data_IF_569204879832
#
_entry.id   IF_569204879832
#
_cell.length_a   1.000
_cell.length_b   1.000
_cell.length_c   1.000
_cell.angle_alpha   90.00
_cell.angle_beta   90.00
_cell.angle_gamma   90.00
#
_symmetry.space_group_name_H-M   'P 1'
#
loop_
_entity.id
_entity.type
_entity.pdbx_description
1 polymer ?
#
# COMPACT_ATOMS: atom_id res chain seq x y z
N UNK A 1 -18.11 -9.48 -29.20
CA UNK A 1 -18.48 -9.75 -27.62
C UNK A 1 -18.02 -8.41 -26.63
N UNK A 2 -18.28 -8.31 -25.75
CA UNK A 2 -18.65 -7.16 -24.37
C UNK A 2 -17.43 -6.53 -24.80
N UNK A 3 -17.52 -5.46 -24.16
CA UNK A 3 -16.18 -3.88 -23.89
C UNK A 3 -15.37 -4.28 -23.00
N UNK A 4 -14.00 -4.15 -23.53
CA UNK A 4 -12.98 -4.39 -22.19
C UNK A 4 -12.78 -3.42 -21.14
N UNK A 5 -13.48 -2.20 -21.60
CA UNK A 5 -13.08 -0.77 -20.68
C UNK A 5 -13.94 -0.92 -19.48
N UNK A 6 -13.66 -1.57 -18.47
CA UNK A 6 -14.40 -1.58 -17.32
C UNK A 6 -13.28 -1.35 -16.51
N UNK A 7 -13.50 -0.28 -15.82
CA UNK A 7 -12.52 0.29 -14.58
C UNK A 7 -13.12 -0.40 -13.44
N UNK A 8 -12.08 -0.98 -12.60
CA UNK A 8 -12.12 -1.46 -11.28
C UNK A 8 -11.04 -1.37 -9.94
N UNK A 9 -10.95 -1.02 -9.08
CA UNK A 9 -9.84 -1.22 -8.11
C UNK A 9 -10.65 -2.17 -7.19
N UNK A 10 -8.94 -2.52 -6.60
CA UNK A 10 -9.04 -3.35 -4.57
C UNK A 10 -8.23 -2.10 -3.82
N UNK A 11 -9.38 -2.24 -3.21
CA UNK A 11 -9.26 -1.60 -1.55
C UNK A 11 -8.19 -2.43 -0.93
N UNK A 12 -7.52 -1.77 -0.46
CA UNK A 12 -6.34 -2.02 0.51
C UNK A 12 -6.28 -1.44 1.98
N UNK A 13 -6.81 -1.72 3.26
CA UNK A 13 -6.81 -1.24 3.95
C UNK A 13 -5.70 -0.75 5.15
N UNK A 14 -4.73 0.33 5.15
CA UNK A 14 -3.51 0.52 5.33
C UNK A 14 -3.67 0.69 6.85
N UNK A 15 -4.05 1.97 7.78
CA UNK A 15 -3.64 1.76 8.51
C UNK A 15 -4.15 0.98 10.08
N UNK A 16 -5.00 0.36 9.77
CA UNK A 16 -5.59 -0.99 10.36
C UNK A 16 -4.71 -1.70 11.06
N UNK A 17 -3.78 -2.16 9.87
CA UNK A 17 -2.61 -3.07 10.23
C UNK A 17 -1.87 -2.57 11.50
N UNK A 18 -1.18 -1.19 11.33
CA UNK A 18 -0.52 -0.40 12.32
C UNK A 18 -1.49 -0.67 13.96
N UNK A 19 -2.80 0.01 13.77
CA UNK A 19 -4.01 -0.02 14.97
C UNK A 19 -3.78 -1.40 15.65
N UNK A 20 -3.57 -2.41 14.79
CA UNK A 20 -3.66 -3.95 15.14
C UNK A 20 -2.54 -4.74 16.36
N UNK A 21 -1.56 -4.01 15.63
CA UNK A 21 -0.11 -4.43 16.26
C UNK A 21 0.14 -3.27 17.36
N UNK A 22 -0.61 -1.82 17.72
CA UNK A 22 0.24 -1.07 18.18
C UNK A 22 1.11 -1.24 19.70
N UNK A 23 -0.02 -2.05 20.24
CA UNK A 23 0.65 -2.52 21.59
C UNK A 23 1.53 -3.56 21.63
N UNK A 24 1.87 -4.56 21.12
CA UNK A 24 2.76 -5.32 20.90
C UNK A 24 3.88 -5.47 20.08
N UNK A 25 4.25 -4.38 19.36
CA UNK A 25 5.59 -4.32 19.21
C UNK A 25 6.49 -3.14 19.87
N UNK A 26 7.82 -3.36 19.75
CA UNK A 26 8.25 -2.36 20.46
C UNK A 26 8.65 -0.75 19.63
N UNK A 27 9.02 0.01 19.79
CA UNK A 27 8.87 1.21 19.64
C UNK A 27 9.40 2.05 18.41
N UNK A 28 10.53 0.61 17.77
CA UNK A 28 11.29 1.04 16.48
C UNK A 28 10.37 0.34 15.30
N UNK A 29 9.34 -0.65 15.46
CA UNK A 29 8.17 -0.96 14.90
C UNK A 29 6.76 -0.45 14.76
N UNK A 30 6.46 0.67 15.31
CA UNK A 30 5.48 1.47 15.88
C UNK A 30 4.88 1.88 13.96
N UNK A 31 3.83 1.58 13.26
CA UNK A 31 3.35 2.53 12.40
C UNK A 31 4.32 2.11 11.18
N UNK A 32 4.69 0.98 11.00
CA UNK A 32 5.70 0.18 9.66
C UNK A 32 4.83 -0.71 9.71
N UNK A 33 4.17 -1.53 9.86
CA UNK A 33 3.15 -3.26 9.23
C UNK A 33 3.05 -2.59 8.23
N UNK A 34 1.83 -1.53 8.09
CA UNK A 34 0.92 -1.07 7.20
C UNK A 34 1.50 -0.80 6.26
N UNK A 35 3.31 -0.10 6.39
CA UNK A 35 3.77 0.48 4.92
C UNK A 35 4.38 -0.58 4.57
N UNK A 36 4.94 -1.80 5.32
CA UNK A 36 5.48 -3.22 4.62
C UNK A 36 4.66 -4.08 3.80
N UNK A 37 3.42 -4.26 4.82
CA UNK A 37 2.17 -4.95 4.12
C UNK A 37 2.42 -4.38 2.61
N UNK A 38 1.56 -2.60 2.16
CA UNK A 38 1.29 -2.25 0.94
C UNK A 38 2.33 -2.17 -0.10
N UNK A 39 3.63 -2.41 0.27
CA UNK A 39 4.89 -2.40 -0.32
C UNK A 39 5.16 -4.29 -0.82
N UNK A 40 4.46 -4.89 0.20
CA UNK A 40 4.73 -6.57 -0.53
C UNK A 40 3.62 -6.40 -1.74
N UNK A 41 2.28 -5.98 -1.50
CA UNK A 41 1.05 -6.08 -2.52
C UNK A 41 1.48 -5.20 -3.46
N UNK A 42 2.03 -3.82 -3.69
CA UNK A 42 2.42 -2.91 -4.45
C UNK A 42 3.35 -4.38 -5.75
N UNK A 43 4.58 -5.36 -5.00
CA UNK A 43 5.24 -5.95 -5.97
C UNK A 43 4.62 -6.81 -6.22
N UNK A 44 3.53 -7.38 -5.38
CA UNK A 44 2.93 -8.38 -6.00
C UNK A 44 1.60 -7.89 -7.52
N UNK A 45 1.57 -6.74 -7.47
CA UNK A 45 0.64 -6.04 -8.64
C UNK A 45 1.62 -5.74 -9.42
N UNK A 46 2.52 -5.76 -9.36
CA UNK A 46 3.86 -5.14 -10.62
C UNK A 46 3.47 -6.47 -11.79
N UNK A 47 3.78 -7.90 -10.51
CA UNK A 47 3.57 -8.87 -11.22
C UNK A 47 2.57 -9.44 -12.61
N UNK A 48 1.52 -8.85 -11.66
CA UNK A 48 0.28 -9.17 -12.20
C UNK A 48 -0.38 -8.40 -13.31
N UNK A 49 0.28 -6.99 -13.33
CA UNK A 49 0.30 -6.09 -14.86
C UNK A 49 1.42 -6.43 -15.46
N UNK A 50 2.59 -6.69 -14.94
CA UNK A 50 3.58 -6.98 -15.95
C UNK A 50 3.42 -8.68 -16.82
N UNK A 51 2.65 -9.17 -16.41
CA UNK A 51 2.25 -10.60 -16.81
C UNK A 51 1.38 -10.56 -18.49
N UNK A 52 2.20 -11.48 -19.17
CA UNK A 52 1.91 -11.35 -20.79
C UNK A 52 0.03 -11.65 -20.98
N UNK A 53 -0.37 -12.37 -19.76
CA UNK A 53 -2.20 -12.22 -19.42
C UNK A 53 -2.24 -10.96 -19.82
N UNK A 54 -2.17 -10.06 -18.90
CA UNK A 54 -2.56 -8.63 -18.94
C UNK A 54 -1.99 -7.79 -20.04
N UNK A 55 -0.99 -7.90 -20.07
CA UNK A 55 -0.30 -6.90 -21.35
C UNK A 55 -0.95 -7.31 -22.40
N UNK A 56 -1.56 -8.52 -22.78
CA UNK A 56 -2.42 -8.84 -23.78
C UNK A 56 -3.53 -8.38 -23.84
N UNK A 57 -4.49 -8.20 -22.60
CA UNK A 57 -5.74 -7.59 -22.73
C UNK A 57 -5.50 -5.71 -22.63
N UNK A 58 -4.49 -5.61 -22.06
CA UNK A 58 -4.59 -4.00 -21.98
C UNK A 58 -4.39 -3.54 -23.57
N UNK A 59 -3.39 -4.05 -24.23
CA UNK A 59 -2.95 -3.89 -26.00
C UNK A 59 -4.57 -3.88 -26.23
N UNK A 60 -5.08 -4.57 -26.17
CA UNK A 60 -6.83 -4.34 -26.37
C UNK A 60 -7.49 -3.64 -25.58
N UNK A 61 -7.22 -2.72 -25.46
CA UNK A 61 -8.31 -1.61 -24.38
C UNK A 61 -8.62 -1.88 -23.56
N UNK A 62 -8.38 -3.17 -22.38
CA UNK A 62 -8.90 -3.23 -21.28
C UNK A 62 -7.96 -2.52 -20.38
N UNK A 63 -8.68 -1.70 -19.11
CA UNK A 63 -7.71 -1.37 -17.95
C UNK A 63 -7.68 -2.18 -16.70
N UNK A 64 -6.37 -2.12 -16.38
CA UNK A 64 -6.09 -2.93 -15.23
C UNK A 64 -7.05 -2.14 -13.82
N UNK A 65 -7.18 -3.12 -13.23
CA UNK A 65 -7.77 -3.32 -11.62
C UNK A 65 -6.56 -1.87 -10.83
N UNK A 66 -7.04 -1.21 -10.60
CA UNK A 66 -6.33 -0.31 -9.97
C UNK A 66 -5.85 -0.59 -8.58
N UNK A 67 -4.82 -0.57 -7.88
CA UNK A 67 -4.60 -0.69 -5.89
C UNK A 67 -5.59 0.92 -5.66
N UNK A 68 -6.28 0.23 -4.84
CA UNK A 68 -6.96 1.60 -4.05
C UNK A 68 -6.16 1.74 -2.19
N UNK A 69 -5.41 2.58 -2.25
CA UNK A 69 -5.22 2.57 -0.28
C UNK A 69 -6.43 3.42 0.65
N UNK A 70 -6.71 2.39 1.51
CA UNK A 70 -8.39 3.07 2.17
C UNK A 70 -7.51 2.96 3.35
N UNK A 71 -8.25 3.87 4.03
CA UNK A 71 -7.85 4.08 5.32
C UNK A 71 -6.60 4.65 5.96
N UNK A 72 -6.11 5.66 4.89
CA UNK A 72 -4.52 6.52 5.10
C UNK A 72 -4.53 7.56 6.03
N UNK A 73 -5.18 7.62 7.03
CA UNK A 73 -5.28 8.74 7.96
C UNK A 73 -4.66 8.15 8.91
N UNK A 74 -3.83 8.74 9.92
CA UNK A 74 -2.76 8.19 10.77
C UNK A 74 -3.53 8.30 12.26
N UNK A 75 -3.24 7.45 12.83
CA UNK A 75 -4.11 6.88 14.04
C UNK A 75 -3.61 6.82 15.34
N UNK A 76 -1.76 6.98 15.41
CA UNK A 76 -0.89 7.49 16.37
C UNK A 76 -0.70 8.51 16.60
N UNK A 77 -1.35 9.67 17.32
CA UNK A 77 -1.12 10.70 17.78
C UNK A 77 0.36 11.84 17.33
N UNK A 78 1.62 10.65 17.67
CA UNK A 78 2.63 10.57 18.20
C UNK A 78 3.63 10.49 16.35
N UNK A 79 2.78 10.10 15.23
CA UNK A 79 3.35 9.39 14.04
C UNK A 79 2.64 10.84 13.24
N UNK A 80 3.50 11.32 12.00
CA UNK A 80 2.87 12.01 10.94
C UNK A 80 1.51 12.13 10.58
N UNK A 81 0.82 13.02 10.56
CA UNK A 81 -0.73 12.71 10.00
C UNK A 81 -0.82 12.79 8.64
N UNK A 82 0.13 12.96 8.25
CA UNK A 82 0.35 12.32 6.39
C UNK A 82 1.51 11.13 5.88
N UNK A 83 1.75 10.33 7.19
CA UNK A 83 2.43 9.17 7.26
C UNK A 83 2.05 8.19 6.00
N UNK A 84 1.05 8.23 5.83
CA UNK A 84 0.79 7.07 4.51
C UNK A 84 0.72 7.42 3.74
N UNK A 85 0.26 8.80 3.59
CA UNK A 85 -0.14 9.49 1.94
C UNK A 85 1.53 9.97 1.42
N UNK A 86 2.48 10.16 2.64
CA UNK A 86 3.83 10.29 1.74
C UNK A 86 4.48 9.26 1.30
N UNK A 87 3.90 7.85 1.86
CA UNK A 87 4.90 6.19 1.99
C UNK A 87 4.05 5.88 1.02
N UNK A 88 2.97 6.26 0.22
CA UNK A 88 1.71 5.13 -0.43
C UNK A 88 1.81 5.66 -1.99
N UNK A 89 2.82 6.56 -2.40
CA UNK A 89 2.69 6.97 -3.91
C UNK A 89 3.47 6.01 -4.82
N UNK A 90 2.32 5.57 -5.55
CA UNK A 90 2.48 4.83 -6.98
C UNK A 90 2.31 4.50 -8.22
N UNK A 91 2.89 4.05 -9.42
CA UNK A 91 2.13 4.19 -10.44
C UNK A 91 1.02 3.23 -10.38
N UNK A 92 -0.27 3.35 -11.05
CA UNK A 92 -1.89 2.82 -11.34
C UNK A 92 -2.24 2.22 -9.84
N UNK A 93 -1.65 3.60 -8.84
CA UNK A 93 -2.92 3.40 -7.64
C UNK A 93 -4.11 4.79 -7.08
N UNK A 94 -4.61 4.69 -6.37
CA UNK A 94 -5.45 5.74 -5.78
C UNK A 94 -5.45 5.47 -4.48
N UNK A 95 -5.60 7.10 -3.84
CA UNK A 95 -5.12 6.78 -2.72
C UNK A 95 -6.78 7.60 -2.54
N UNK A 96 -7.97 6.85 -1.27
CA UNK A 96 -8.75 7.19 -0.53
C UNK A 96 -8.65 7.93 0.21
N UNK A 97 -8.34 9.84 0.91
CA UNK A 97 -8.26 10.26 1.67
C UNK A 97 -9.35 10.75 2.80
N UNK A 98 -9.73 10.56 4.23
CA UNK A 98 -10.37 11.71 4.51
C UNK A 98 -10.25 13.06 4.54
N UNK A 99 -10.92 13.68 4.29
CA UNK A 99 -10.31 15.03 3.91
C UNK A 99 -9.36 16.48 5.24
N UNK A 100 -9.64 15.66 6.28
CA UNK A 100 -8.47 16.12 7.07
C UNK A 100 -6.73 15.71 6.44
N UNK A 101 -6.85 14.23 6.20
CA UNK A 101 -5.61 13.90 5.74
C UNK A 101 -5.16 14.55 4.50
N UNK A 102 -6.55 14.89 3.68
CA UNK A 102 -5.90 15.56 2.62
C UNK A 102 -5.95 17.37 2.61
N UNK A 103 -6.42 17.74 3.59
CA UNK A 103 -5.64 18.64 3.90
C UNK A 103 -4.33 18.68 4.50
N UNK A 104 -3.93 17.93 5.50
CA UNK A 104 -2.95 17.90 5.91
C UNK A 104 -1.56 17.63 4.93
N UNK A 105 -2.00 17.10 3.66
CA UNK A 105 -0.81 16.33 2.77
C UNK A 105 -0.58 17.62 2.18
N UNK A 106 -1.87 18.48 1.59
CA UNK A 106 -1.50 19.89 1.01
C UNK A 106 -1.05 20.90 1.90
N UNK A 107 -1.11 20.55 3.26
CA UNK A 107 -0.28 21.24 3.77
C UNK A 107 1.26 21.51 4.08
N UNK A 108 1.61 20.22 4.26
CA UNK A 108 2.90 19.69 4.25
C UNK A 108 2.80 18.69 4.03
N UNK A 109 2.53 17.40 2.99
CA UNK A 109 2.92 16.73 2.67
C UNK A 109 4.19 16.74 2.17
N UNK A 110 4.87 15.95 2.36
CA UNK A 110 6.74 15.62 1.40
C UNK A 110 6.78 15.19 0.04
N UNK A 111 5.82 13.88 -0.48
CA UNK A 111 5.85 13.47 -1.02
C UNK A 111 6.98 13.07 -2.13
N UNK A 112 8.12 12.37 -1.46
CA UNK A 112 9.52 12.92 -1.70
C UNK A 112 10.35 11.52 -2.59
N UNK A 113 9.74 10.31 -2.76
CA UNK A 113 9.50 9.45 -3.71
C UNK A 113 8.65 8.74 -4.09
N UNK A 114 8.46 7.69 -4.76
CA UNK A 114 7.31 6.70 -5.32
C UNK A 114 8.02 4.86 -4.00
N UNK A 115 6.95 4.19 -4.32
CA UNK A 115 7.18 3.74 -3.04
C UNK A 115 7.95 2.52 -4.08
N UNK A 116 9.38 1.96 -3.35
CA UNK A 116 10.19 1.24 -4.09
C UNK A 116 9.66 0.08 -4.40
N UNK A 117 10.09 -0.25 -6.17
CA UNK A 117 9.27 -1.26 -6.98
C UNK A 117 10.82 -2.54 -6.73
N UNK A 118 11.39 -2.28 -6.29
CA UNK A 118 12.91 -2.91 -6.06
C UNK A 118 13.37 -2.99 -4.90
N UNK A 119 13.77 -4.29 -4.42
CA UNK A 119 15.02 -4.88 -3.41
C UNK A 119 13.58 -5.38 -2.46
N UNK A 120 14.04 -5.59 -1.17
CA UNK A 120 13.54 -6.82 -0.11
C UNK A 120 13.34 -5.89 1.23
N UNK A 121 13.64 -4.63 1.23
CA UNK A 121 13.21 -3.81 2.83
C UNK A 121 12.04 -4.24 3.05
N UNK A 122 10.93 -4.36 2.67
CA UNK A 122 9.74 -4.61 2.68
C UNK A 122 9.36 -5.84 3.37
N UNK A 123 10.16 -7.16 2.96
CA UNK A 123 10.58 -8.62 3.20
C UNK A 123 11.01 -8.44 4.51
N UNK A 124 12.76 -8.02 4.69
CA UNK A 124 12.92 -7.99 6.02
C UNK A 124 12.21 -6.84 7.48
N UNK A 125 11.38 -5.83 7.14
CA UNK A 125 10.44 -5.68 7.83
C UNK A 125 9.33 -6.83 8.39
N UNK A 126 8.51 -6.90 7.30
CA UNK A 126 8.16 -8.13 7.78
C UNK A 126 8.24 -9.46 8.54
N UNK A 127 9.51 -9.28 7.78
CA UNK A 127 10.36 -10.91 8.95
C UNK A 127 10.80 -10.42 10.54
N UNK A 128 10.94 -9.06 10.57
CA UNK A 128 10.86 -8.35 12.24
C UNK A 128 9.49 -8.83 12.71
N UNK A 129 8.47 -8.36 11.90
CA UNK A 129 7.34 -8.55 12.77
C UNK A 129 7.12 -10.24 13.25
N UNK A 130 7.56 -10.85 12.08
CA UNK A 130 7.17 -12.54 12.09
C UNK A 130 8.24 -13.17 13.32
N UNK A 131 9.31 -12.33 13.26
CA UNK A 131 9.96 -12.86 14.26
C UNK A 131 9.20 -12.87 15.81
N UNK A 132 8.15 -12.01 16.32
CA UNK A 132 6.91 -11.62 16.94
C UNK A 132 6.29 -12.10 17.16
N UNK A 133 5.91 -13.50 16.68
CA UNK A 133 4.60 -14.09 15.82
C UNK A 133 3.67 -13.07 15.43
N UNK A 134 3.97 -12.50 15.09
CA UNK A 134 3.32 -11.69 14.04
C UNK A 134 2.80 -11.29 12.31
N UNK A 135 3.26 -12.38 12.31
CA UNK A 135 3.53 -12.82 10.67
C UNK A 135 2.19 -12.60 9.82
N UNK A 136 2.38 -12.26 8.61
CA UNK A 136 1.40 -12.13 7.73
C UNK A 136 1.31 -12.84 7.11
N UNK A 137 0.51 -13.06 5.88
CA UNK A 137 0.23 -14.39 4.85
C UNK A 137 0.92 -13.83 3.93
N UNK A 138 1.60 -14.96 3.13
CA UNK A 138 1.95 -14.72 1.93
C UNK A 138 1.33 -14.15 0.40
N UNK A 139 1.03 -13.78 -0.23
CA UNK A 139 0.17 -13.23 -1.31
C UNK A 139 0.16 -14.78 -2.34
N UNK A 140 -0.42 -14.78 -2.92
CA UNK A 140 -1.03 -15.85 -3.91
C UNK A 140 -0.42 -17.18 -4.30
N UNK A 141 -0.72 -17.44 -2.40
CA UNK A 141 -1.10 -19.53 -2.67
C UNK A 141 -2.38 -19.99 -3.54
#
# INVERSE_FOLDING_TARGET
>A
GLALDVASVASVFISRWDVKVADKVPAELRNRLGLAVAAQIYRAYLDVVGSARMQRLMNRGARPQRLLWASTGTKDPRASDTLYVDHLIAPLSVNTMPEKTLLAALDHGTFDAPMATTGDAHERELQRFAALGLAVEPLGQ
#
